data_IF_522250619906
#
_entry.id   IF_522250619906
#
_cell.length_a   1.000
_cell.length_b   1.000
_cell.length_c   1.000
_cell.angle_alpha   90.00
_cell.angle_beta   90.00
_cell.angle_gamma   90.00
#
_symmetry.space_group_name_H-M   'P 1'
#
loop_
_entity.id
_entity.type
_entity.pdbx_description
1 polymer ?
#
# COMPACT_ATOMS: atom_id res chain seq x y z
N UNK A 1 -11.98 -3.28 17.15
CA UNK A 1 -13.26 -4.46 17.05
C UNK A 1 -14.38 -3.67 17.10
N UNK A 2 -15.35 -3.96 16.10
CA UNK A 2 -17.58 -3.75 15.95
C UNK A 2 -17.57 -4.66 17.10
N UNK A 3 -18.89 -4.63 17.65
CA UNK A 3 -19.43 -5.68 18.37
C UNK A 3 -20.88 -5.48 17.65
N UNK A 4 -20.92 -6.60 16.86
CA UNK A 4 -22.41 -6.83 16.16
C UNK A 4 -23.17 -8.33 16.96
N UNK A 5 -24.13 -8.51 17.14
CA UNK A 5 -25.13 -9.41 18.18
C UNK A 5 -24.44 -9.87 19.19
N UNK A 6 -23.42 -9.34 19.75
CA UNK A 6 -22.68 -10.04 21.20
C UNK A 6 -21.42 -10.69 20.47
N UNK A 7 -21.04 -10.68 18.95
CA UNK A 7 -20.10 -11.28 18.64
C UNK A 7 -18.66 -10.29 18.23
N UNK A 8 -17.37 -10.82 18.70
CA UNK A 8 -16.33 -9.36 18.89
C UNK A 8 -15.90 -10.18 16.75
N UNK A 9 -16.25 -9.03 15.89
CA UNK A 9 -15.83 -9.08 14.68
C UNK A 9 -14.60 -8.75 14.24
N UNK A 10 -13.49 -9.25 13.66
CA UNK A 10 -12.17 -8.65 13.01
C UNK A 10 -12.76 -7.25 11.78
N UNK A 11 -12.31 -6.09 12.24
CA UNK A 11 -11.91 -5.68 10.90
C UNK A 11 -12.14 -5.91 9.43
N UNK A 12 -10.88 -6.83 9.32
CA UNK A 12 -10.77 -7.47 7.77
C UNK A 12 -12.03 -8.22 7.65
N UNK A 13 -13.01 -9.04 8.41
CA UNK A 13 -14.15 -9.66 8.38
C UNK A 13 -15.12 -9.16 7.94
N UNK A 14 -15.34 -7.54 8.78
CA UNK A 14 -16.47 -6.92 8.37
C UNK A 14 -16.07 -5.65 7.10
N UNK A 15 -15.07 -5.69 6.39
CA UNK A 15 -14.43 -5.21 5.01
C UNK A 15 -15.16 -6.10 4.32
N UNK A 16 -14.49 -7.25 4.36
CA UNK A 16 -15.02 -8.49 3.31
C UNK A 16 -16.49 -8.88 3.22
N UNK A 17 -17.36 -8.45 4.22
CA UNK A 17 -18.40 -8.84 4.14
C UNK A 17 -19.80 -7.62 3.78
N UNK A 18 -18.76 -6.03 3.39
CA UNK A 18 -19.68 -5.16 3.48
C UNK A 18 -18.77 -4.44 2.13
N UNK A 19 -17.98 -4.95 1.37
CA UNK A 19 -17.84 -5.07 0.00
C UNK A 19 -18.56 -4.51 -1.05
N UNK A 20 -18.91 -3.56 -1.62
CA UNK A 20 -20.05 -3.25 -2.72
C UNK A 20 -19.41 -2.87 -3.80
N UNK A 21 -19.88 -3.38 -5.08
CA UNK A 21 -19.12 -2.47 -6.47
C UNK A 21 -20.25 -1.16 -6.69
N UNK A 22 -18.78 -0.01 -6.55
CA UNK A 22 -19.59 0.99 -7.02
C UNK A 22 -18.89 1.38 -8.57
N UNK A 23 -19.14 2.02 -9.75
CA UNK A 23 -18.57 2.90 -10.32
C UNK A 23 -17.16 3.31 -8.99
N UNK A 24 -16.08 3.62 -10.13
CA UNK A 24 -15.11 4.30 -9.61
C UNK A 24 -15.29 5.78 -9.81
N UNK A 25 -16.21 6.82 -10.33
CA UNK A 25 -16.29 7.46 -10.97
C UNK A 25 -17.20 8.45 -9.78
N UNK A 26 -18.36 7.69 -9.18
CA UNK A 26 -19.10 7.84 -8.16
C UNK A 26 -18.31 8.03 -6.81
N UNK A 27 -17.65 6.62 -6.73
CA UNK A 27 -16.84 6.60 -5.64
C UNK A 27 -15.80 7.39 -5.09
N UNK A 28 -15.49 8.12 -5.84
CA UNK A 28 -14.29 9.00 -6.00
C UNK A 28 -15.34 10.52 -5.60
N UNK A 29 -16.23 10.98 -5.59
CA UNK A 29 -17.07 12.03 -4.99
C UNK A 29 -18.08 11.70 -3.97
N UNK A 30 -18.12 10.67 -3.12
CA UNK A 30 -18.58 10.62 -2.22
C UNK A 30 -17.73 9.76 -1.39
N UNK A 31 -18.04 10.78 -0.17
CA UNK A 31 -16.90 10.31 1.13
C UNK A 31 -17.71 9.19 2.31
N UNK A 32 -18.83 8.76 1.82
CA UNK A 32 -19.64 7.81 2.94
C UNK A 32 -19.14 7.12 2.47
N UNK A 33 -18.60 6.47 1.17
CA UNK A 33 -18.07 5.22 0.68
C UNK A 33 -16.25 5.41 0.82
N UNK A 34 -15.35 4.23 1.62
CA UNK A 34 -14.04 4.24 1.45
C UNK A 34 -14.16 3.00 0.22
N UNK A 35 -13.27 3.53 -0.97
CA UNK A 35 -12.48 2.46 -1.91
C UNK A 35 -11.16 1.46 -1.26
N UNK A 36 -11.66 0.24 -1.15
CA UNK A 36 -10.41 -0.59 -0.92
C UNK A 36 -9.32 -0.55 -1.32
N UNK A 37 -8.53 -0.44 -0.38
CA UNK A 37 -6.70 -0.56 -1.73
C UNK A 37 -6.18 -1.60 -0.86
N UNK A 38 -5.62 -2.89 -1.24
CA UNK A 38 -4.03 -3.37 -0.55
C UNK A 38 -3.19 -2.99 -0.73
N UNK A 39 -2.45 -2.03 0.32
CA UNK A 39 -1.48 -1.11 0.13
C UNK A 39 -0.18 -1.71 0.77
N UNK A 40 0.90 -2.48 -0.31
CA UNK A 40 1.81 -3.30 0.15
C UNK A 40 3.37 -2.96 0.55
N UNK A 41 3.63 -2.85 1.58
CA UNK A 41 5.31 -2.99 1.65
C UNK A 41 6.08 -3.67 1.37
N UNK A 42 6.65 -4.16 0.07
CA UNK A 42 7.73 -4.85 -0.11
C UNK A 42 9.18 -4.76 0.64
N UNK A 43 9.85 -6.04 0.92
CA UNK A 43 11.00 -6.00 2.12
C UNK A 43 11.92 -7.20 1.32
N UNK A 44 13.43 -6.65 1.00
CA UNK A 44 14.26 -7.83 0.55
C UNK A 44 14.74 -8.71 1.84
N UNK A 45 14.05 -9.30 1.93
CA UNK A 45 14.58 -10.51 3.26
C UNK A 45 16.02 -10.09 3.46
N UNK A 46 16.74 -10.75 2.45
CA UNK A 46 18.20 -10.74 2.97
C UNK A 46 19.00 -9.27 3.44
N UNK A 47 18.54 -8.90 2.37
CA UNK A 47 19.39 -6.63 2.45
C UNK A 47 18.62 -6.31 3.63
N UNK A 48 17.29 -6.33 4.28
CA UNK A 48 16.31 -5.97 5.32
C UNK A 48 15.97 -4.30 4.10
N UNK A 49 16.08 -4.41 3.10
CA UNK A 49 15.71 -2.87 1.98
C UNK A 49 14.42 -3.45 1.69
N UNK A 50 14.25 -2.05 1.74
CA UNK A 50 12.09 -1.64 1.07
C UNK A 50 12.56 -1.40 -0.67
N UNK A 51 11.14 -1.88 -1.08
CA UNK A 51 11.07 -1.10 -2.54
C UNK A 51 10.45 -0.30 -2.16
N UNK A 52 10.96 1.43 -2.90
CA UNK A 52 10.30 2.65 -2.60
C UNK A 52 10.18 2.70 -4.47
N UNK A 53 9.04 3.68 -4.79
CA UNK A 53 8.99 4.26 -6.29
C UNK A 53 8.53 5.56 -5.55
N UNK A 54 9.58 6.26 -7.14
CA UNK A 54 8.93 8.27 -6.82
C UNK A 54 8.37 8.01 -8.52
N UNK A 55 7.03 8.78 -8.50
CA UNK A 55 6.55 9.18 -8.86
C UNK A 55 7.29 9.86 -10.32
N UNK A 56 7.83 9.80 -11.36
CA UNK A 56 8.08 10.74 -12.68
C UNK A 56 6.94 11.06 -14.07
N UNK A 57 5.92 10.63 -13.57
CA UNK A 57 4.94 11.00 -14.97
C UNK A 57 3.69 11.19 -14.16
N UNK A 58 2.69 11.34 -15.37
CA UNK A 58 0.87 11.32 -14.79
C UNK A 58 1.00 12.66 -14.48
N UNK A 59 -0.11 12.40 -13.31
CA UNK A 59 -0.77 14.08 -12.56
C UNK A 59 0.74 14.57 -11.78
N UNK A 60 0.89 16.30 -12.38
CA UNK A 60 1.52 17.18 -12.22
C UNK A 60 1.93 17.25 -10.73
N UNK A 61 0.87 17.11 -9.95
CA UNK A 61 0.57 17.51 -8.53
C UNK A 61 1.34 16.17 -7.66
N UNK A 62 1.43 14.68 -8.01
CA UNK A 62 1.91 14.11 -7.38
C UNK A 62 3.59 13.60 -8.36
N UNK A 63 4.04 14.25 -8.91
CA UNK A 63 5.71 14.02 -9.97
C UNK A 63 6.17 14.42 -8.40
N UNK A 64 7.35 13.28 -8.21
CA UNK A 64 8.42 13.51 -7.04
C UNK A 64 7.87 12.99 -6.08
N UNK A 65 6.66 12.65 -6.05
CA UNK A 65 6.30 12.28 -4.35
C UNK A 65 6.86 10.14 -4.47
N UNK A 66 7.35 10.32 -3.20
CA UNK A 66 7.67 8.96 -3.08
C UNK A 66 7.29 7.73 -2.53
N UNK A 67 6.52 6.79 -2.78
CA UNK A 67 6.32 5.67 -2.16
C UNK A 67 6.73 4.47 -1.76
N UNK A 68 6.30 4.11 -0.78
CA UNK A 68 7.00 2.65 0.03
C UNK A 68 5.98 1.58 0.11
N UNK A 69 4.69 1.93 -0.44
CA UNK A 69 3.96 1.06 -0.50
C UNK A 69 3.44 0.52 -2.02
N UNK A 70 2.73 -0.30 -2.78
CA UNK A 70 2.56 -0.80 -3.95
C UNK A 70 0.98 -0.96 -3.65
N UNK A 71 0.40 -0.91 -5.05
CA UNK A 71 -0.95 -1.43 -4.74
C UNK A 71 -2.11 -0.42 -5.27
N UNK A 72 -3.09 -1.07 -5.28
CA UNK A 72 -3.82 -0.35 -6.23
C UNK A 72 -5.85 -0.52 -5.93
N UNK A 73 -7.01 -0.35 -6.70
CA UNK A 73 -7.85 -0.48 -6.87
C UNK A 73 -8.41 -1.81 -6.54
N UNK A 74 -9.88 -2.21 -6.10
CA UNK A 74 -10.11 -3.55 -6.47
C UNK A 74 -11.09 -3.65 -7.28
N UNK A 75 -10.97 -4.89 -8.28
CA UNK A 75 -11.58 -5.20 -9.24
C UNK A 75 -13.18 -5.87 -9.01
N UNK A 76 -14.01 -6.16 -10.12
CA UNK A 76 -15.00 -6.28 -9.77
C UNK A 76 -15.16 -7.56 -9.59
N UNK A 77 -15.56 -8.09 -8.06
CA UNK A 77 -15.62 -9.69 -7.76
C UNK A 77 -14.27 -9.74 -7.01
N UNK A 78 -13.06 -9.18 -7.22
CA UNK A 78 -11.94 -9.60 -6.56
C UNK A 78 -12.19 -8.82 -5.26
N UNK A 79 -11.33 -10.38 -4.13
CA UNK A 79 -10.89 -10.16 -3.04
C UNK A 79 -9.49 -9.29 -2.91
N UNK A 80 -9.60 -8.91 -1.55
CA UNK A 80 -7.95 -7.51 -1.08
C UNK A 80 -6.80 -8.38 -1.72
N UNK A 81 -6.29 -9.64 -1.34
CA UNK A 81 -5.52 -10.67 -1.28
C UNK A 81 -5.69 -10.94 -3.08
N UNK A 82 -6.54 -11.37 -3.99
CA UNK A 82 -6.01 -11.46 -4.99
C UNK A 82 -5.83 -9.63 -5.56
N UNK A 83 -6.59 -8.98 -5.36
CA UNK A 83 -6.07 -7.55 -5.65
C UNK A 83 -4.81 -6.97 -5.21
N UNK A 84 -4.19 -7.90 -3.90
CA UNK A 84 -2.63 -7.33 -3.89
C UNK A 84 -1.98 -8.23 -4.69
N UNK A 85 -1.90 -9.69 -5.11
CA UNK A 85 -1.12 -10.54 -5.57
C UNK A 85 -0.94 -9.79 -7.42
N UNK A 86 -2.11 -9.41 -7.70
CA UNK A 86 -2.56 -8.62 -9.58
C UNK A 86 -1.32 -7.36 -9.26
N UNK A 87 -1.78 -6.26 -8.46
CA UNK A 87 -1.25 -5.10 -8.05
C UNK A 87 0.27 -5.40 -8.00
N UNK A 88 0.78 -6.11 -7.31
CA UNK A 88 2.63 -6.27 -7.37
C UNK A 88 3.22 -7.44 -8.79
N UNK A 89 2.04 -8.06 -9.19
CA UNK A 89 2.91 -8.88 -10.51
C UNK A 89 2.66 -7.29 -11.47
N UNK A 90 1.78 -6.80 -11.90
CA UNK A 90 1.48 -5.29 -12.70
C UNK A 90 2.74 -4.82 -12.56
N UNK A 91 2.79 -4.23 -11.07
CA UNK A 91 3.83 -2.93 -11.11
C UNK A 91 5.37 -3.11 -11.05
N UNK A 92 5.51 -4.17 -10.56
CA UNK A 92 6.92 -4.79 -10.46
C UNK A 92 7.14 -5.92 -10.95
N UNK A 93 6.67 -6.94 -10.93
CA UNK A 93 6.93 -8.05 -11.76
C UNK A 93 7.15 -9.19 -10.88
N UNK A 94 6.29 -8.60 -9.84
CA UNK A 94 6.62 -10.17 -8.46
C UNK A 94 5.08 -10.76 -7.77
N UNK A 95 5.43 -12.19 -8.91
CA UNK A 95 4.71 -12.96 -8.77
C UNK A 95 3.92 -13.85 -7.28
N UNK A 96 3.18 -13.88 -7.12
CA UNK A 96 2.66 -14.56 -5.70
C UNK A 96 3.95 -15.86 -5.24
N UNK A 97 4.26 -16.96 -5.80
CA UNK A 97 4.90 -18.02 -6.13
C UNK A 97 6.18 -17.47 -5.17
N UNK A 98 6.73 -15.86 -5.81
CA UNK A 98 7.68 -15.37 -5.32
C UNK A 98 8.28 -14.53 -3.75
N UNK A 99 6.62 -14.48 -3.14
CA UNK A 99 6.68 -14.17 -2.09
C UNK A 99 6.97 -14.82 -1.08
N UNK A 100 8.31 -14.79 0.07
CA UNK A 100 7.96 -15.54 1.63
C UNK A 100 7.29 -15.72 2.21
N UNK A 101 6.73 -14.58 2.81
CA UNK A 101 6.37 -14.11 3.97
C UNK A 101 4.78 -13.00 3.16
N UNK A 102 3.67 -12.91 3.58
CA UNK A 102 2.83 -12.28 3.73
C UNK A 102 2.19 -11.50 4.97
N UNK A 103 1.95 -10.73 5.55
CA UNK A 103 1.52 -10.28 7.01
C UNK A 103 0.72 -9.10 7.19
N UNK A 104 -0.97 -8.98 7.52
CA UNK A 104 -1.14 -8.12 7.61
C UNK A 104 -0.87 -7.27 8.76
N UNK A 105 -0.46 -5.67 8.85
CA UNK A 105 -0.09 -4.80 9.26
C UNK A 105 -1.21 -4.04 10.19
N UNK A 106 -2.11 -3.60 9.53
CA UNK A 106 -3.34 -2.84 9.81
C UNK A 106 -4.10 -2.16 8.47
N UNK A 107 -4.52 -0.87 9.40
CA UNK A 107 -5.24 -0.61 8.07
C UNK A 107 -5.15 1.20 8.04
N UNK A 108 -4.98 1.43 7.11
CA UNK A 108 -4.81 3.55 7.41
C UNK A 108 -6.44 3.95 6.68
N UNK A 109 -7.12 4.48 7.39
CA UNK A 109 -8.26 5.33 7.36
C UNK A 109 -7.84 6.64 8.07
N UNK A 110 -7.53 7.46 6.91
CA UNK A 110 -7.56 9.13 6.89
C UNK A 110 -8.34 9.58 6.10
N UNK A 111 -8.54 11.11 6.94
CA UNK A 111 -9.41 11.88 5.77
C UNK A 111 -8.11 13.74 6.36
N UNK A 112 -6.70 13.24 6.00
CA UNK A 112 -6.39 14.30 5.55
C UNK A 112 -5.92 15.02 4.74
N UNK A 113 -6.44 14.38 3.70
CA UNK A 113 -6.75 15.13 1.86
C UNK A 113 -8.27 14.53 1.69
N UNK A 114 -8.62 14.94 0.29
CA UNK A 114 -9.54 14.43 -0.30
C UNK A 114 -9.57 13.00 -1.04
N UNK A 115 -8.09 12.60 -1.27
CA UNK A 115 -7.56 10.96 -1.62
C UNK A 115 -7.49 10.54 -0.54
N UNK A 116 -7.28 10.74 0.33
CA UNK A 116 -7.49 9.99 1.50
C UNK A 116 -8.58 9.73 2.02
N UNK A 117 -9.83 10.63 1.86
CA UNK A 117 -11.23 10.88 2.58
C UNK A 117 -11.97 9.68 1.58
N UNK A 118 -11.31 8.86 0.28
CA UNK A 118 -12.57 8.20 -0.08
C UNK A 118 -11.92 7.16 0.01
N UNK A 119 -10.65 6.40 0.49
CA UNK A 119 -9.80 5.07 0.28
C UNK A 119 -9.85 4.63 1.84
N UNK A 120 -9.52 3.32 1.88
CA UNK A 120 -9.39 3.11 3.15
C UNK A 120 -8.17 2.01 2.56
N UNK A 121 -6.90 2.11 2.91
CA UNK A 121 -5.83 1.12 3.23
C UNK A 121 -5.89 -0.27 4.01
N UNK A 122 -5.62 -1.09 3.30
CA UNK A 122 -5.32 -2.74 4.28
C UNK A 122 -3.95 -2.61 3.71
N UNK A 123 -3.37 -2.52 5.02
CA UNK A 123 -1.56 -2.64 4.96
C UNK A 123 -0.96 -4.01 5.38
N UNK A 124 -0.58 -4.56 3.89
CA UNK A 124 0.22 -5.53 4.17
C UNK A 124 2.17 -5.23 4.19
N UNK A 125 2.92 -6.17 4.70
CA UNK A 125 4.11 -6.27 4.92
C UNK A 125 4.40 -7.66 4.00
N UNK A 126 5.10 -7.62 2.49
CA UNK A 126 5.54 -8.98 1.92
C UNK A 126 7.08 -8.79 1.75
N UNK A 127 7.44 -10.29 2.24
CA UNK A 127 9.28 -10.06 1.88
C UNK A 127 9.19 -11.29 1.12
N UNK A 128 10.51 -11.04 -0.13
CA UNK A 128 10.75 -11.54 -0.81
C UNK A 128 12.57 -11.60 -0.88
N UNK A 129 13.16 -12.72 -1.44
CA UNK A 129 14.40 -12.87 -1.79
C UNK A 129 14.80 -12.66 -3.32
N UNK A 130 13.49 -12.08 -3.83
CA UNK A 130 14.37 -11.48 -5.61
C UNK A 130 14.51 -10.13 -4.82
N UNK A 131 16.04 -9.82 -5.55
CA UNK A 131 16.77 -8.72 -5.56
C UNK A 131 16.32 -8.24 -7.20
N UNK A 132 16.08 -8.48 -8.17
CA UNK A 132 15.78 -8.05 -9.62
C UNK A 132 14.29 -7.82 -9.84
N UNK A 133 14.01 -6.75 -9.04
CA UNK A 133 12.76 -6.62 -8.97
C UNK A 133 13.04 -4.78 -9.60
N UNK A 134 12.08 -4.35 -10.90
CA UNK A 134 11.51 -3.06 -11.08
C UNK A 134 10.50 -2.36 -11.50
N UNK A 135 10.22 -1.57 -11.52
CA UNK A 135 8.96 -0.89 -12.32
C UNK A 135 8.87 -1.04 -13.57
N UNK A 136 7.33 -2.14 -13.77
CA UNK A 136 6.68 -2.39 -14.98
C UNK A 136 6.56 -0.81 -16.01
N UNK A 137 5.73 0.03 -15.58
CA UNK A 137 5.15 1.59 -15.79
C UNK A 137 6.43 2.55 -15.79
N UNK A 138 7.56 2.02 -16.67
CA UNK A 138 8.66 3.00 -16.13
C UNK A 138 8.53 4.66 -16.96
N UNK A 139 7.26 4.47 -17.81
CA UNK A 139 7.06 5.88 -17.75
C UNK A 139 6.66 6.73 -17.10
N UNK A 140 5.85 6.38 -16.10
CA UNK A 140 5.51 6.53 -14.84
C UNK A 140 6.16 6.91 -13.45
N UNK A 141 6.84 5.84 -13.36
CA UNK A 141 7.71 5.14 -11.94
C UNK A 141 9.00 4.76 -12.13
N UNK A 142 9.77 5.26 -11.46
CA UNK A 142 11.01 4.90 -11.03
C UNK A 142 10.92 4.08 -9.77
N UNK A 143 11.71 2.73 -9.64
CA UNK A 143 11.78 2.28 -8.26
C UNK A 143 12.79 1.55 -7.87
N UNK A 144 12.87 1.44 -6.86
CA UNK A 144 14.68 0.59 -6.11
C UNK A 144 14.41 -0.13 -5.13
N UNK A 145 15.52 -0.82 -4.45
CA UNK A 145 15.42 -1.12 -2.47
C UNK A 145 16.30 0.44 -2.30
N UNK A 146 16.05 0.56 -1.09
CA UNK A 146 16.35 1.55 -0.38
C UNK A 146 16.28 0.83 1.45
N UNK A 147 17.60 1.02 1.89
CA UNK A 147 17.54 0.84 3.52
C UNK A 147 16.16 1.78 4.24
N UNK A 148 16.25 1.49 5.73
CA UNK A 148 15.66 2.31 6.55
C UNK A 148 16.19 3.57 6.95
N UNK A 149 17.23 3.84 6.57
CA UNK A 149 18.19 4.99 6.84
C UNK A 149 17.52 5.99 5.37
N UNK A 150 17.55 5.31 4.27
CA UNK A 150 17.45 6.34 3.23
C UNK A 150 16.04 6.17 3.10
N UNK A 151 15.01 5.31 3.41
CA UNK A 151 13.32 5.90 3.34
C UNK A 151 13.43 7.20 4.69
N UNK A 152 14.31 6.84 5.89
CA UNK A 152 13.97 7.66 6.88
C UNK A 152 14.54 9.42 6.22
N UNK A 153 15.08 9.33 5.46
CA UNK A 153 15.87 10.80 4.21
C UNK A 153 14.62 10.77 4.08
N UNK A 154 14.28 10.32 2.96
CA UNK A 154 13.24 10.30 2.04
C UNK A 154 11.34 10.98 2.77
N UNK A 155 11.40 10.35 3.80
CA UNK A 155 10.25 10.87 4.92
C UNK A 155 10.35 12.05 5.22
N UNK A 156 11.94 12.68 5.43
CA UNK A 156 11.87 14.08 6.22
C UNK A 156 12.39 15.05 5.28
N UNK A 157 12.59 14.61 3.97
CA UNK A 157 12.54 15.69 2.65
C UNK A 157 11.06 16.06 2.77
N UNK A 158 10.24 15.62 2.95
CA UNK A 158 8.62 15.83 2.95
C UNK A 158 7.99 15.54 1.69
N UNK A 159 8.65 14.29 0.59
CA UNK A 159 8.20 14.08 -0.49
C UNK A 159 7.74 12.78 -0.61
N UNK A 160 7.50 12.28 0.65
CA UNK A 160 6.77 11.09 1.08
C UNK A 160 5.66 11.05 1.20
N UNK A 161 4.62 10.34 0.36
CA UNK A 161 3.06 10.19 0.10
C UNK A 161 2.37 9.74 1.60
N UNK A 162 1.17 10.43 2.04
CA UNK A 162 1.14 10.48 3.21
C UNK A 162 0.40 8.96 4.13
N UNK A 163 0.16 7.69 3.03
CA UNK A 163 0.30 6.85 3.68
C UNK A 163 1.68 5.85 3.67
N UNK A 164 2.37 6.19 2.80
CA UNK A 164 3.82 6.17 2.99
C UNK A 164 4.38 6.32 4.03
N UNK A 165 4.46 7.48 4.75
CA UNK A 165 4.91 8.61 5.87
C UNK A 165 3.92 7.87 6.79
N UNK A 166 2.88 7.50 6.85
CA UNK A 166 2.18 6.92 8.24
C UNK A 166 2.80 5.23 8.38
N UNK A 167 3.15 4.70 7.08
CA UNK A 167 3.78 3.18 7.44
C UNK A 167 5.05 2.94 7.71
N UNK A 168 5.53 4.51 7.35
CA UNK A 168 7.43 4.57 7.82
C UNK A 168 7.50 4.90 9.51
N UNK A 169 6.39 6.09 10.10
CA UNK A 169 6.34 6.31 11.25
C UNK A 169 5.66 5.43 12.56
N UNK A 170 4.70 4.56 11.91
CA UNK A 170 4.56 3.36 12.72
C UNK A 170 5.16 2.05 12.54
N UNK A 171 5.56 1.82 11.17
CA UNK A 171 6.08 0.60 11.16
C UNK A 171 7.19 0.51 11.16
N UNK A 172 8.36 0.98 10.34
CA UNK A 172 9.44 0.98 10.20
C UNK A 172 10.37 1.74 11.27
N UNK A 173 9.64 2.70 11.35
CA UNK A 173 11.08 3.42 12.31
C UNK A 173 11.43 2.89 13.99
N UNK A 174 10.07 1.62 14.39
CA UNK A 174 10.23 1.39 15.28
C UNK A 174 11.09 0.43 15.48
N UNK A 175 10.71 0.03 14.45
CA UNK A 175 12.04 -1.23 14.26
C UNK A 175 13.52 -1.50 14.36
N UNK A 176 13.77 -0.10 14.03
CA UNK A 176 14.87 0.32 13.77
C UNK A 176 15.93 0.96 15.20
N UNK A 177 15.16 0.46 16.37
CA UNK A 177 15.58 0.92 17.67
C UNK A 177 15.96 0.00 18.53
N UNK A 178 15.64 -1.19 18.09
CA UNK A 178 16.29 -2.90 18.22
C UNK A 178 17.56 -3.43 17.85
#
# INVERSE_FOLDING_TARGET
MREENGRKVSLGHAIHENLTPMLRCEAECDPSFKQVIPYVLVEHKPTRRFFMTTRIGGEERLKGQASIGLGGHLEYGEDVVDALFRELEEEIGLAKDQMTEIILRGYINSDLNEVDSVHLGVVYHAHTDREDISCLESDKLVGGWFTIHELKEARLSGHMESWSAICFDDLLDKEGEE
#
